data_IF_312690635940
#
_entry.id   IF_312690635940
#
_cell.length_a   1.000
_cell.length_b   1.000
_cell.length_c   1.000
_cell.angle_alpha   90.00
_cell.angle_beta   90.00
_cell.angle_gamma   90.00
#
_symmetry.space_group_name_H-M   'P 1'
#
loop_
_entity.id
_entity.type
_entity.pdbx_description
1 polymer ?
#
# COMPACT_ATOMS: atom_id res chain seq x y z
N UNK A 1 40.66 -110.32 5.59
CA UNK A 1 41.32 -109.03 6.34
C UNK A 1 41.18 -108.39 5.30
N UNK A 2 40.58 -106.81 5.41
CA UNK A 2 39.89 -105.52 5.02
C UNK A 2 41.63 -104.60 4.65
N UNK A 3 41.53 -104.85 3.49
CA UNK A 3 43.01 -103.97 2.93
C UNK A 3 42.72 -102.59 2.98
N UNK A 4 43.09 -101.86 4.56
CA UNK A 4 42.58 -100.61 4.79
C UNK A 4 43.57 -99.93 4.01
N UNK A 5 43.56 -99.41 2.74
CA UNK A 5 44.10 -98.66 2.24
C UNK A 5 44.87 -97.09 3.01
N UNK A 6 46.25 -97.43 3.26
CA UNK A 6 46.26 -95.42 3.96
C UNK A 6 46.57 -94.46 3.28
N UNK A 7 45.25 -93.64 3.15
CA UNK A 7 45.31 -92.66 2.28
C UNK A 7 46.48 -91.77 3.03
N UNK A 8 47.41 -91.21 2.05
CA UNK A 8 48.47 -90.29 2.11
C UNK A 8 47.82 -89.20 2.22
N UNK A 9 48.08 -88.47 3.56
CA UNK A 9 47.68 -87.36 4.42
C UNK A 9 48.31 -86.29 3.49
N UNK A 10 48.89 -86.37 2.88
CA UNK A 10 49.50 -85.25 1.73
C UNK A 10 49.05 -84.99 0.59
N UNK A 11 48.48 -86.23 -0.27
CA UNK A 11 47.56 -86.09 -1.34
C UNK A 11 46.25 -85.73 -0.88
N UNK A 12 45.89 -85.64 0.24
CA UNK A 12 44.81 -85.41 0.75
C UNK A 12 44.75 -83.74 0.88
N UNK A 13 45.84 -83.46 1.65
CA UNK A 13 46.17 -81.98 1.75
C UNK A 13 46.23 -81.25 0.53
N UNK A 14 47.20 -81.58 -0.57
CA UNK A 14 47.52 -80.85 -1.93
C UNK A 14 45.92 -80.57 -2.58
N UNK A 15 45.04 -82.03 -2.91
CA UNK A 15 44.16 -81.87 -2.78
C UNK A 15 42.80 -80.94 -2.31
N UNK A 16 43.03 -80.94 -1.21
CA UNK A 16 42.17 -79.46 -0.73
C UNK A 16 42.66 -78.12 -1.39
N UNK A 17 44.21 -78.12 -0.96
CA UNK A 17 44.14 -76.88 -1.33
C UNK A 17 44.24 -76.30 -2.64
N UNK A 18 44.17 -77.55 -3.81
CA UNK A 18 43.85 -77.19 -5.10
C UNK A 18 42.29 -76.52 -5.35
N UNK A 19 41.81 -77.75 -4.92
CA UNK A 19 40.31 -77.45 -4.60
C UNK A 19 39.56 -75.52 -3.79
N UNK A 20 40.08 -75.62 -2.73
CA UNK A 20 39.94 -74.57 -2.40
C UNK A 20 40.54 -72.89 -3.12
N UNK A 21 41.55 -73.46 -3.64
CA UNK A 21 42.02 -72.54 -4.54
C UNK A 21 41.19 -71.67 -5.75
N UNK A 22 40.84 -73.04 -6.47
CA UNK A 22 39.77 -72.71 -7.23
C UNK A 22 38.54 -72.27 -6.59
N UNK A 23 37.92 -72.72 -5.40
CA UNK A 23 36.54 -72.31 -5.73
C UNK A 23 36.78 -70.97 -5.00
N UNK A 24 37.67 -70.61 -3.90
CA UNK A 24 38.30 -68.70 -3.82
C UNK A 24 38.21 -68.14 -4.75
N UNK A 25 39.07 -68.52 -5.94
CA UNK A 25 39.13 -67.92 -6.97
C UNK A 25 37.74 -67.49 -7.82
N UNK A 26 36.89 -68.25 -8.08
CA UNK A 26 35.61 -68.44 -8.29
C UNK A 26 34.60 -67.44 -7.57
N UNK A 27 34.83 -67.49 -6.37
CA UNK A 27 34.22 -66.90 -5.58
C UNK A 27 34.02 -65.29 -5.48
N UNK A 28 35.95 -64.76 -5.46
CA UNK A 28 35.78 -63.81 -5.75
C UNK A 28 35.61 -62.94 -7.13
N UNK A 29 35.48 -63.69 -8.12
CA UNK A 29 35.18 -63.05 -9.66
C UNK A 29 33.70 -63.35 -9.12
N UNK A 30 32.51 -63.29 -8.27
CA UNK A 30 30.78 -63.53 -8.57
C UNK A 30 30.96 -62.29 -8.66
N UNK A 31 30.96 -61.10 -7.96
CA UNK A 31 30.69 -59.96 -7.90
C UNK A 31 31.70 -59.20 -9.55
N UNK A 32 30.78 -58.59 -10.52
CA UNK A 32 31.47 -58.21 -11.52
C UNK A 32 31.78 -56.53 -11.19
N UNK A 33 33.19 -56.63 -11.18
CA UNK A 33 33.97 -55.23 -10.53
C UNK A 33 33.73 -54.40 -12.19
N UNK A 34 34.00 -54.90 -12.75
CA UNK A 34 34.03 -54.29 -14.28
C UNK A 34 32.18 -53.43 -14.49
N UNK A 35 31.41 -53.39 -13.64
CA UNK A 35 30.20 -52.56 -14.07
C UNK A 35 30.29 -51.57 -12.37
N UNK A 36 29.87 -50.28 -12.27
CA UNK A 36 29.98 -48.95 -12.08
C UNK A 36 28.63 -48.48 -11.34
N UNK A 37 28.80 -48.19 -10.24
CA UNK A 37 27.79 -47.24 -10.04
C UNK A 37 28.30 -45.49 -10.18
N UNK A 38 27.86 -44.91 -10.69
CA UNK A 38 28.12 -43.52 -10.98
C UNK A 38 29.95 -43.61 -11.02
N UNK A 39 30.88 -44.50 -11.97
CA UNK A 39 32.08 -44.50 -12.07
C UNK A 39 32.20 -45.06 -10.93
N UNK A 40 31.81 -45.79 -9.65
CA UNK A 40 32.80 -46.49 -8.81
C UNK A 40 32.57 -48.18 -9.17
N UNK A 41 33.76 -48.63 -8.67
CA UNK A 41 33.22 -50.18 -9.11
C UNK A 41 32.97 -50.97 -7.76
N UNK A 42 32.02 -52.16 -8.17
CA UNK A 42 31.51 -52.86 -7.21
C UNK A 42 32.36 -53.69 -6.34
N UNK A 43 33.84 -53.20 -6.12
CA UNK A 43 34.57 -53.43 -4.92
C UNK A 43 34.73 -53.78 -3.57
N UNK A 44 33.69 -53.25 -3.48
CA UNK A 44 33.75 -52.63 -1.83
C UNK A 44 31.75 -51.79 -1.56
N UNK A 45 32.36 -51.18 -0.50
CA UNK A 45 31.18 -50.28 0.21
C UNK A 45 30.93 -49.08 -1.15
N UNK A 46 29.84 -48.26 -1.38
CA UNK A 46 29.86 -47.44 -2.49
C UNK A 46 29.35 -45.99 -1.61
N UNK A 47 30.04 -45.23 -1.72
CA UNK A 47 29.49 -44.07 -1.11
C UNK A 47 29.22 -42.93 -2.33
N UNK A 48 28.18 -42.75 -2.15
CA UNK A 48 27.31 -41.37 -3.46
C UNK A 48 27.87 -40.24 -2.65
N UNK A 49 28.19 -39.25 -3.37
CA UNK A 49 28.05 -37.73 -2.72
C UNK A 49 27.09 -36.77 -3.67
N UNK A 50 26.69 -35.68 -2.90
CA UNK A 50 26.30 -34.84 -4.42
C UNK A 50 26.50 -34.70 -5.04
N UNK A 51 27.92 -34.44 -5.60
CA UNK A 51 28.58 -33.84 -6.74
C UNK A 51 28.36 -35.49 -7.52
N UNK A 52 28.60 -36.41 -7.03
CA UNK A 52 28.59 -37.76 -7.74
C UNK A 52 27.22 -37.81 -8.91
N UNK A 53 26.08 -37.17 -8.48
CA UNK A 53 24.71 -37.10 -9.16
C UNK A 53 24.27 -35.43 -9.42
N UNK A 54 25.38 -34.56 -9.27
CA UNK A 54 25.23 -33.25 -10.01
C UNK A 54 24.11 -32.62 -9.09
N UNK A 55 23.89 -33.11 -7.63
CA UNK A 55 22.90 -32.67 -6.64
C UNK A 55 23.80 -30.73 -5.84
N UNK A 56 22.49 -30.43 -5.18
CA UNK A 56 23.82 -29.35 -4.58
C UNK A 56 23.61 -30.29 -3.17
N UNK A 57 24.91 -29.79 -2.83
CA UNK A 57 25.11 -30.26 -1.29
C UNK A 57 24.46 -29.77 -0.06
N UNK A 58 23.68 -30.38 1.19
CA UNK A 58 23.19 -30.16 1.91
C UNK A 58 23.94 -28.69 2.60
N UNK A 59 24.87 -29.05 2.68
CA UNK A 59 25.88 -27.77 2.98
C UNK A 59 25.82 -26.41 2.72
N UNK A 60 25.44 -26.49 1.01
CA UNK A 60 25.16 -24.96 0.33
C UNK A 60 23.72 -24.56 0.25
N UNK A 61 23.05 -25.24 0.77
CA UNK A 61 21.57 -24.74 0.94
C UNK A 61 20.97 -23.25 1.87
N UNK A 62 20.72 -22.84 2.00
CA UNK A 62 20.61 -21.53 2.77
C UNK A 62 22.39 -20.74 3.53
N UNK A 63 23.05 -21.26 3.02
CA UNK A 63 24.21 -20.72 3.30
C UNK A 63 24.71 -20.10 2.35
N UNK A 64 25.79 -18.83 3.22
CA UNK A 64 25.98 -17.88 2.46
C UNK A 64 27.03 -18.09 1.56
N UNK A 65 26.81 -17.45 0.08
CA UNK A 65 27.65 -17.86 -0.91
C UNK A 65 26.67 -19.33 -1.81
N UNK A 66 26.31 -19.71 -1.26
CA UNK A 66 25.33 -20.53 -1.46
C UNK A 66 24.25 -20.56 -2.57
N UNK A 67 23.07 -21.46 -2.28
CA UNK A 67 21.63 -21.16 -3.18
C UNK A 67 20.49 -21.26 -2.20
N UNK A 68 19.51 -20.38 -2.79
CA UNK A 68 18.71 -20.11 -1.39
C UNK A 68 17.61 -21.25 -1.51
N UNK A 69 17.67 -21.41 0.13
CA UNK A 69 16.52 -22.54 0.30
C UNK A 69 15.19 -22.20 0.23
N UNK A 70 14.17 -22.95 0.31
CA UNK A 70 12.78 -23.10 0.27
C UNK A 70 11.97 -23.25 1.55
N UNK A 71 11.01 -22.71 1.57
CA UNK A 71 10.46 -22.67 2.82
C UNK A 71 9.12 -23.98 2.74
N UNK A 72 7.97 -23.99 3.63
CA UNK A 72 7.09 -25.20 3.45
C UNK A 72 6.60 -24.54 2.31
N UNK A 73 6.22 -23.50 1.97
CA UNK A 73 5.56 -23.01 0.80
C UNK A 73 6.00 -22.50 -0.31
N UNK A 74 7.07 -23.50 -0.56
CA UNK A 74 7.78 -23.80 -1.94
C UNK A 74 8.39 -21.82 -2.27
N UNK A 75 8.52 -21.08 -1.44
CA UNK A 75 9.24 -19.76 -1.35
C UNK A 75 10.54 -19.11 -0.82
N UNK A 76 11.12 -18.42 -1.12
CA UNK A 76 12.36 -18.34 -0.59
C UNK A 76 12.25 -17.58 1.02
N UNK A 77 12.65 -17.82 1.95
CA UNK A 77 11.64 -17.51 3.54
C UNK A 77 12.67 -16.20 2.91
N UNK A 78 11.78 -15.10 4.36
CA UNK A 78 12.32 -13.54 4.34
C UNK A 78 13.55 -13.87 4.82
N UNK A 79 14.49 -14.47 5.82
CA UNK A 79 15.56 -14.34 6.33
C UNK A 79 16.89 -14.62 5.08
N UNK A 80 16.08 -15.01 4.22
CA UNK A 80 17.56 -15.23 3.28
C UNK A 80 17.36 -13.91 1.93
N UNK A 81 16.74 -12.75 2.84
CA UNK A 81 15.72 -11.78 1.69
C UNK A 81 17.03 -10.23 2.35
N UNK A 82 17.03 -9.37 1.90
CA UNK A 82 17.89 -8.45 2.20
C UNK A 82 16.21 -7.67 2.51
N UNK A 83 16.71 -7.06 3.86
CA UNK A 83 15.51 -6.07 4.58
C UNK A 83 14.75 -5.15 3.89
N UNK A 84 15.42 -4.87 2.57
CA UNK A 84 14.75 -4.04 1.24
C UNK A 84 13.70 -4.68 0.58
N UNK A 85 13.57 -6.06 0.59
CA UNK A 85 12.58 -6.74 -0.06
C UNK A 85 11.52 -6.49 0.83
N UNK A 86 10.94 -6.34 1.59
CA UNK A 86 9.88 -6.33 2.57
C UNK A 86 9.53 -4.54 3.30
N UNK A 87 9.74 -3.30 1.75
CA UNK A 87 10.07 -2.35 2.55
C UNK A 87 8.92 -1.36 3.04
N UNK A 88 7.83 -2.45 2.55
CA UNK A 88 6.26 -1.54 3.72
C UNK A 88 5.70 -2.39 4.62
N UNK A 89 6.02 -2.32 5.72
CA UNK A 89 5.19 -3.01 7.05
C UNK A 89 3.97 -2.26 7.35
N UNK A 90 2.78 -2.80 7.06
CA UNK A 90 1.63 -2.23 7.44
C UNK A 90 1.37 -3.01 9.04
N UNK A 91 0.68 -1.76 9.95
CA UNK A 91 0.21 -1.89 11.45
C UNK A 91 -0.24 -0.82 11.62
N UNK A 92 -0.73 -0.51 13.21
CA UNK A 92 -1.23 0.25 13.82
C UNK A 92 -0.38 1.55 14.88
N UNK A 93 -0.16 2.38 14.59
CA UNK A 93 0.35 3.69 15.10
C UNK A 93 -0.47 3.61 16.43
N UNK A 94 0.25 3.39 17.59
CA UNK A 94 -0.42 3.52 19.02
C UNK A 94 0.13 4.83 19.52
N UNK A 95 -0.32 5.21 20.59
CA UNK A 95 0.20 7.07 20.96
C UNK A 95 1.39 6.57 21.87
N UNK A 96 2.02 5.57 21.92
CA UNK A 96 3.46 5.62 22.91
C UNK A 96 4.38 5.44 21.39
N UNK A 97 4.12 5.82 20.53
CA UNK A 97 4.60 5.74 19.17
C UNK A 97 5.27 4.89 18.35
N UNK A 98 4.59 2.97 18.81
CA UNK A 98 5.17 2.00 18.00
C UNK A 98 4.29 1.72 17.18
N UNK A 99 4.62 1.24 16.13
CA UNK A 99 3.69 0.06 15.24
C UNK A 99 3.20 -1.17 15.90
N UNK A 100 2.00 -2.07 16.04
CA UNK A 100 1.43 -2.70 16.53
C UNK A 100 0.79 -3.64 15.13
N UNK A 101 1.05 -5.05 15.07
CA UNK A 101 0.29 -5.69 14.17
C UNK A 101 -1.04 -5.67 14.09
N UNK A 102 -1.85 -5.51 15.10
CA UNK A 102 -3.52 -5.22 15.26
C UNK A 102 -3.78 -3.96 16.34
N UNK A 103 -4.96 -3.74 15.45
CA UNK A 103 -5.85 -2.55 16.46
C UNK A 103 -5.62 -2.67 18.00
N UNK A 104 -5.56 -3.69 18.28
CA UNK A 104 -5.70 -3.97 19.83
C UNK A 104 -3.78 -3.59 20.58
N UNK A 105 -2.99 -3.66 19.51
CA UNK A 105 -2.03 -3.01 20.21
C UNK A 105 -0.87 -4.12 20.91
N UNK A 106 -1.89 -5.10 20.52
CA UNK A 106 -1.15 -6.85 21.24
C UNK A 106 0.31 -6.69 20.98
N UNK A 107 0.44 -7.16 19.72
CA UNK A 107 2.19 -7.21 19.47
C UNK A 107 2.74 -6.66 18.46
N UNK A 108 3.94 -5.78 19.31
CA UNK A 108 4.84 -4.74 19.13
C UNK A 108 5.38 -4.97 17.74
N UNK A 109 5.55 -4.60 16.75
CA UNK A 109 6.44 -4.50 15.87
C UNK A 109 7.99 -3.71 15.78
N UNK A 110 8.70 -4.66 16.01
CA UNK A 110 9.94 -4.10 15.86
C UNK A 110 10.51 -3.01 14.73
N UNK A 111 11.18 -2.16 15.39
CA UNK A 111 11.33 -0.94 14.21
C UNK A 111 12.65 -1.53 13.24
N UNK A 112 12.93 -1.05 12.45
CA UNK A 112 14.03 -1.32 11.45
C UNK A 112 14.30 -0.29 10.69
N UNK A 113 15.85 0.20 10.28
CA UNK A 113 16.28 1.24 9.63
C UNK A 113 15.97 0.86 8.04
N UNK A 114 15.55 2.06 7.40
CA UNK A 114 14.54 2.51 5.95
C UNK A 114 13.68 1.28 5.60
N UNK A 115 13.04 1.12 6.52
CA UNK A 115 11.46 0.53 6.06
C UNK A 115 10.56 1.68 6.14
N UNK A 116 9.70 1.67 5.42
CA UNK A 116 8.00 2.21 5.25
C UNK A 116 7.20 1.44 6.34
N UNK A 117 7.00 2.11 6.73
CA UNK A 117 5.82 2.10 7.68
C UNK A 117 3.71 2.57 7.34
N UNK A 118 2.73 2.04 7.21
CA UNK A 118 1.60 2.34 6.78
C UNK A 118 0.81 2.09 8.01
N UNK A 119 0.19 3.19 8.71
CA UNK A 119 -1.05 2.87 10.15
C UNK A 119 -1.96 2.40 9.28
N UNK A 120 -2.74 1.87 9.20
CA UNK A 120 -3.67 1.10 8.63
C UNK A 120 -4.91 1.83 8.92
N UNK A 121 -5.26 2.59 10.58
CA UNK A 121 -6.10 3.29 11.21
C UNK A 121 -6.16 4.68 10.65
N UNK A 122 -4.75 5.20 9.71
CA UNK A 122 -5.34 6.48 9.31
C UNK A 122 -4.88 6.88 7.73
N UNK A 123 -4.33 5.32 7.19
CA UNK A 123 -3.60 5.78 5.86
C UNK A 123 -2.55 6.28 5.67
N UNK A 124 -1.96 6.95 7.08
CA UNK A 124 -0.48 7.66 7.22
C UNK A 124 0.84 6.93 6.64
N UNK A 125 1.46 7.43 5.72
CA UNK A 125 2.68 6.41 5.59
C UNK A 125 3.67 7.16 6.65
N UNK A 126 4.76 6.70 7.30
CA UNK A 126 5.95 7.18 7.94
C UNK A 126 7.53 6.17 7.69
N UNK A 127 8.57 6.69 7.96
CA UNK A 127 9.81 6.34 8.07
C UNK A 127 10.35 6.09 9.26
N UNK A 128 11.21 5.20 9.56
CA UNK A 128 11.88 5.27 10.62
C UNK A 128 13.15 5.86 10.43
N UNK A 129 13.10 6.50 11.40
CA UNK A 129 14.52 7.19 11.40
C UNK A 129 15.84 6.98 12.02
N UNK A 130 15.57 5.47 12.72
CA UNK A 130 16.52 5.32 13.44
C UNK A 130 16.09 5.39 15.25
N UNK A 131 15.25 6.48 14.99
CA UNK A 131 14.52 6.33 16.85
C UNK A 131 13.56 6.85 16.65
N UNK A 132 12.94 7.27 15.47
CA UNK A 132 11.76 7.64 15.74
C UNK A 132 10.91 6.98 14.50
N UNK A 133 9.39 7.04 14.11
CA UNK A 133 8.77 7.39 13.28
C UNK A 133 8.44 8.63 13.04
N UNK A 134 8.74 8.56 11.96
CA UNK A 134 8.35 10.17 10.96
C UNK A 134 7.60 9.99 9.88
N UNK A 135 6.31 11.17 9.78
CA UNK A 135 5.06 10.88 9.24
C UNK A 135 6.28 11.29 7.85
N UNK A 136 5.97 10.95 6.58
CA UNK A 136 6.22 10.98 4.92
C UNK A 136 4.77 11.04 4.35
N UNK A 137 4.11 12.28 4.01
CA UNK A 137 3.63 12.79 3.04
C UNK A 137 2.12 13.61 3.25
N UNK A 138 2.88 13.91 4.44
CA UNK A 138 1.47 15.11 5.50
C UNK A 138 2.21 16.85 4.78
N UNK A 139 2.26 16.70 3.50
CA UNK A 139 2.94 17.98 2.86
C UNK A 139 1.29 19.12 2.94
N UNK A 140 0.20 18.57 3.61
CA UNK A 140 -0.68 19.01 3.11
C UNK A 140 -0.87 20.12 3.93
N UNK A 141 -0.45 21.47 3.20
CA UNK A 141 -0.66 23.16 3.92
C UNK A 141 -1.89 23.49 3.36
N UNK A 142 -2.48 23.92 4.48
CA UNK A 142 -3.57 24.78 4.58
C UNK A 142 -3.50 26.35 4.44
N UNK A 143 -4.25 27.00 3.38
CA UNK A 143 -3.76 28.20 3.15
C UNK A 143 -4.38 29.02 1.94
N UNK A 144 -4.56 30.14 1.66
CA UNK A 144 -5.38 30.98 0.47
C UNK A 144 -4.29 31.17 -0.17
N UNK A 145 -3.06 30.30 -1.02
CA UNK A 145 -2.19 31.16 -1.65
C UNK A 145 -2.23 29.49 -2.90
N UNK A 146 -1.83 29.91 -4.04
CA UNK A 146 -1.73 28.74 -5.05
C UNK A 146 -1.64 27.42 -4.65
N UNK A 147 -0.31 27.27 -3.74
CA UNK A 147 -0.04 26.25 -3.52
C UNK A 147 -0.01 25.59 -2.12
N UNK A 148 -1.23 26.20 -2.01
CA UNK A 148 -2.00 25.14 -0.61
C UNK A 148 -3.47 25.06 -0.68
N UNK A 149 -3.71 24.01 0.17
CA UNK A 149 -5.06 23.22 -0.43
C UNK A 149 -5.84 24.74 0.52
N UNK A 150 -7.48 25.04 0.38
CA UNK A 150 -7.94 25.91 1.00
C UNK A 150 -9.03 25.04 1.86
N UNK A 151 -8.99 25.37 3.57
CA UNK A 151 -9.35 25.19 4.31
C UNK A 151 -10.77 24.19 4.09
N UNK A 152 -11.30 22.97 4.55
CA UNK A 152 -12.57 22.66 4.03
C UNK A 152 -14.00 23.47 4.83
N UNK A 153 -13.45 23.61 6.19
CA UNK A 153 -14.25 23.97 7.09
C UNK A 153 -14.61 25.78 6.62
N UNK A 154 -13.49 26.45 6.32
CA UNK A 154 -13.89 27.39 5.27
C UNK A 154 -14.84 27.82 4.07
N UNK A 155 -14.33 26.52 3.02
CA UNK A 155 -14.73 26.23 1.62
C UNK A 155 -16.62 26.06 1.99
N UNK A 156 -16.61 25.61 3.42
CA UNK A 156 -18.21 25.21 3.64
C UNK A 156 -18.71 26.26 3.99
N UNK A 157 -18.32 27.31 4.98
CA UNK A 157 -18.58 28.42 5.63
C UNK A 157 -19.26 29.36 4.25
N UNK A 158 -17.87 29.43 2.81
CA UNK A 158 -18.49 29.83 1.97
C UNK A 158 -19.74 30.02 1.23
N UNK A 159 -20.01 28.33 0.91
CA UNK A 159 -20.64 27.90 0.69
C UNK A 159 -22.12 27.78 0.80
N UNK A 160 -21.88 28.00 2.45
CA UNK A 160 -23.67 28.06 3.24
C UNK A 160 -23.90 29.29 3.01
N UNK A 161 -22.78 30.62 2.46
CA UNK A 161 -23.04 31.89 3.11
C UNK A 161 -23.94 32.02 1.28
N UNK A 162 -23.19 31.65 0.36
CA UNK A 162 -23.51 31.88 -0.90
C UNK A 162 -25.24 31.57 -0.88
N UNK A 163 -25.39 29.65 -0.30
CA UNK A 163 -26.66 29.25 -0.14
C UNK A 163 -27.81 30.34 0.09
N UNK A 164 -27.24 31.12 1.80
CA UNK A 164 -28.08 31.96 2.49
C UNK A 164 -28.55 33.61 1.44
N UNK A 165 -27.00 33.67 0.56
CA UNK A 165 -27.50 34.76 -0.54
C UNK A 165 -28.66 34.24 -1.76
N UNK A 166 -28.24 32.86 -2.03
CA UNK A 166 -29.03 32.77 -3.28
C UNK A 166 -30.37 32.57 -2.77
N UNK A 167 -31.18 32.41 -1.33
CA UNK A 167 -31.90 31.53 -1.27
C UNK A 167 -33.02 33.09 -0.75
N UNK A 168 -32.21 34.58 -0.65
CA UNK A 168 -32.70 35.35 -0.16
C UNK A 168 -32.94 35.41 1.53
N UNK A 169 -32.18 34.48 2.04
CA UNK A 169 -32.37 34.51 3.42
C UNK A 169 -30.82 35.90 3.66
N UNK A 170 -30.38 36.16 3.32
CA UNK A 170 -29.27 37.28 3.31
C UNK A 170 -28.96 38.05 2.40
N UNK A 171 -29.25 39.33 2.57
CA UNK A 171 -29.21 40.30 1.55
C UNK A 171 -28.16 40.74 1.63
N UNK A 172 -27.04 41.46 0.68
CA UNK A 172 -26.04 41.79 0.58
C UNK A 172 -26.36 43.31 0.58
N UNK A 173 -25.32 44.50 1.45
CA UNK A 173 -25.83 45.70 1.31
C UNK A 173 -25.14 46.72 0.97
N UNK A 174 -24.33 45.66 0.19
CA UNK A 174 -23.35 47.10 -0.54
C UNK A 174 -22.91 45.61 -1.95
N UNK A 175 -23.18 45.23 -2.64
CA UNK A 175 -23.24 45.13 -4.12
C UNK A 175 -22.84 46.05 -4.77
N UNK A 176 -22.04 46.34 -5.75
CA UNK A 176 -21.38 47.67 -5.80
C UNK A 176 -22.26 48.36 -7.21
N UNK A 177 -23.18 47.43 -7.49
CA UNK A 177 -24.34 48.05 -8.29
C UNK A 177 -25.81 47.31 -7.62
N UNK A 178 -26.15 47.80 -6.58
CA UNK A 178 -27.39 47.05 -6.12
C UNK A 178 -28.44 48.32 -5.92
N UNK A 179 -28.98 47.53 -7.33
CA UNK A 179 -29.97 48.57 -7.74
C UNK A 179 -29.96 49.88 -6.79
N UNK A 180 -29.75 51.30 -6.90
CA UNK A 180 -30.45 52.15 -6.58
C UNK A 180 -30.79 52.69 -7.11
N UNK A 181 -32.30 53.17 -7.01
CA UNK A 181 -33.26 54.48 -7.39
C UNK A 181 -31.95 55.87 -7.10
N UNK A 182 -31.70 56.22 -8.23
CA UNK A 182 -31.66 57.71 -7.80
C UNK A 182 -30.42 57.95 -6.74
N UNK A 183 -29.61 56.92 -6.47
CA UNK A 183 -28.55 57.09 -5.19
C UNK A 183 -28.68 56.80 -4.10
N UNK A 184 -29.88 56.35 -3.85
CA UNK A 184 -30.24 56.00 -2.17
C UNK A 184 -30.85 54.34 -2.40
N UNK A 185 -30.34 53.52 -1.20
CA UNK A 185 -30.56 52.37 -1.36
C UNK A 185 -31.97 52.15 -0.85
N UNK A 186 -32.56 51.10 -1.36
CA UNK A 186 -34.22 50.83 -1.03
C UNK A 186 -33.89 49.57 0.57
N UNK A 187 -34.19 49.82 1.54
CA UNK A 187 -34.25 49.22 2.72
C UNK A 187 -35.21 48.09 2.64
N UNK A 188 -36.29 48.12 2.24
CA UNK A 188 -37.20 46.91 1.92
C UNK A 188 -37.47 46.90 0.15
N UNK A 189 -38.45 45.61 -0.05
CA UNK A 189 -38.87 45.41 -0.90
C UNK A 189 -39.97 46.95 -1.49
N UNK A 190 -39.31 46.86 -3.18
CA UNK A 190 -40.91 47.95 -3.16
C UNK A 190 -42.12 47.45 -3.76
N UNK A 191 -42.63 47.56 -3.07
CA UNK A 191 -44.16 47.10 -3.48
C UNK A 191 -44.61 47.21 -4.72
N UNK A 192 -45.45 46.04 -5.44
CA UNK A 192 -46.23 45.69 -6.72
C UNK A 192 -47.42 47.13 -6.70
N UNK A 193 -46.71 48.62 -7.66
CA UNK A 193 -47.34 49.61 -7.61
C UNK A 193 -46.58 50.78 -6.84
N UNK A 194 -45.41 50.52 -6.19
CA UNK A 194 -44.72 51.68 -5.87
C UNK A 194 -44.53 52.79 -6.77
N UNK A 195 -45.06 54.28 -6.28
CA UNK A 195 -45.12 55.22 -7.57
C UNK A 195 -43.76 55.98 -7.13
N UNK A 196 -43.15 55.82 -7.67
CA UNK A 196 -41.56 56.85 -7.60
C UNK A 196 -41.88 57.98 -8.55
N UNK A 197 -43.19 59.09 -7.85
CA UNK A 197 -43.20 60.19 -8.70
C UNK A 197 -43.03 61.16 -7.81
N UNK A 198 -41.78 61.88 -7.99
CA UNK A 198 -41.42 62.85 -6.87
C UNK A 198 -42.33 64.79 -7.67
N UNK A 199 -43.20 64.39 -8.90
CA UNK A 199 -44.09 65.28 -9.28
C UNK A 199 -45.46 65.30 -8.67
N UNK A 200 -45.52 65.99 -7.66
CA UNK A 200 -47.01 66.33 -7.34
C UNK A 200 -47.34 67.26 -8.67
N UNK A 201 -48.34 66.58 -9.83
CA UNK A 201 -49.14 66.96 -10.78
C UNK A 201 -50.10 68.07 -10.23
N UNK A 202 -49.86 69.18 -10.15
CA UNK A 202 -51.26 70.31 -9.35
C UNK A 202 -51.65 70.40 -11.10
N UNK A 203 -52.69 70.38 -11.59
CA UNK A 203 -53.00 70.95 -13.06
C UNK A 203 -53.66 72.02 -12.27
N UNK A 204 -53.21 73.37 -13.13
CA UNK A 204 -53.83 74.90 -13.53
C UNK A 204 -55.09 74.61 -13.58
N UNK A 205 -56.33 74.83 -12.68
CA UNK A 205 -57.73 74.69 -13.19
C UNK A 205 -58.06 76.30 -14.16
N UNK A 206 -58.72 76.56 -14.77
CA UNK A 206 -59.68 77.80 -15.12
C UNK A 206 -60.02 78.14 -13.84
N UNK A 207 -60.07 79.50 -13.03
CA UNK A 207 -60.95 79.87 -12.29
C UNK A 207 -62.29 80.55 -12.31
N UNK A 208 -63.16 80.68 -11.81
CA UNK A 208 -64.22 81.15 -12.10
C UNK A 208 -64.31 81.98 -12.68
N UNK A 209 -63.24 83.45 -12.12
CA UNK A 209 -63.06 84.52 -12.81
C UNK A 209 -62.42 84.24 -14.40
N UNK A 210 -61.25 83.25 -15.14
CA UNK A 210 -60.78 82.70 -16.24
C UNK A 210 -62.48 82.47 -16.87
N UNK A 211 -63.26 81.54 -16.61
CA UNK A 211 -64.78 81.43 -16.88
C UNK A 211 -65.36 82.96 -17.16
N UNK A 212 -65.67 83.80 -16.37
CA UNK A 212 -66.22 84.73 -16.28
C UNK A 212 -65.78 85.96 -17.82
N UNK A 213 -64.34 86.11 -17.94
CA UNK A 213 -63.79 86.76 -18.70
C UNK A 213 -64.36 85.95 -19.98
N UNK A 214 -64.06 84.83 -20.06
CA UNK A 214 -64.47 83.64 -21.14
C UNK A 214 -66.06 84.49 -21.58
N UNK A 215 -66.72 84.20 -20.56
CA UNK A 215 -68.40 84.59 -20.94
C UNK A 215 -68.87 85.74 -21.44
N UNK A 216 -67.55 87.19 -20.81
CA UNK A 216 -67.69 88.24 -21.18
C UNK A 216 -67.64 88.26 -22.67
N UNK A 217 -66.80 87.87 -23.20
CA UNK A 217 -65.55 87.89 -24.60
C UNK A 217 -66.68 87.17 -25.45
N UNK A 218 -67.42 86.41 -25.07
CA UNK A 218 -68.17 85.38 -26.02
C UNK A 218 -69.70 86.12 -26.10
N UNK A 219 -69.92 86.48 -25.14
CA UNK A 219 -71.35 86.77 -25.15
C UNK A 219 -71.72 88.21 -24.84
N UNK A 220 -70.73 89.04 -24.31
CA UNK A 220 -71.06 90.34 -23.98
C UNK A 220 -71.52 91.16 -22.61
#
# INVERSE_FOLDING_TARGET
>A
MANNKIINVDLLNDFAKKMWGKISTKLSSKVDTTTTVNGKPLSGNITINATDVQAIPASQKGAANGVAGLGEDGKVPASQLPSYVDDVVEGYLHTDGAFYKEAEHTTKITAESDKIYVDIATNKTYRWSGSAYVGIGSDLALGETASTAYAGNKGKANADEIAKIKNGSTVVPKATDAATVSGHTVATNVPENAKFTDTVYTPEYATTSDIDEIITAVFG
#
